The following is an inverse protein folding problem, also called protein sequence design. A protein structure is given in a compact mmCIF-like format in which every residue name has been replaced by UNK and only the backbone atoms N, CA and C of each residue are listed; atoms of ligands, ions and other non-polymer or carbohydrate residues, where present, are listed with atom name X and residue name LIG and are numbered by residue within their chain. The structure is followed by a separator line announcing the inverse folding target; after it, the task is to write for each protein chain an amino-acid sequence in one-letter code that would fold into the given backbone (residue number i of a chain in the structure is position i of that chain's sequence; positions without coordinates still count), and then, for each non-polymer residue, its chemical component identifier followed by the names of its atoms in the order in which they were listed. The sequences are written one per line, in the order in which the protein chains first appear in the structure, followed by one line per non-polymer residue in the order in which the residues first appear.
data_IF_261891197167
#
_entry.id   IF_261891197167
#
_cell.length_a   1.000
_cell.length_b   1.000
_cell.length_c   1.000
_cell.angle_alpha   90.00
_cell.angle_beta   90.00
_cell.angle_gamma   90.00
#
_symmetry.space_group_name_H-M   'P 1'
#
loop_
_entity.id
_entity.type
_entity.pdbx_description
1 polymer ?
#
# COMPACT_ATOMS: atom_id res chain seq x y z
N UNK A 1 61.55 -1.79 54.13
CA UNK A 1 60.32 -0.88 53.67
C UNK A 1 60.35 -0.41 52.56
N UNK A 2 61.36 -0.65 51.81
CA UNK A 2 61.80 0.39 50.31
C UNK A 2 60.40 0.16 49.50
N UNK A 3 60.42 1.79 49.72
CA UNK A 3 59.37 2.56 49.02
C UNK A 3 60.12 2.15 47.36
N UNK A 4 59.57 1.57 46.52
CA UNK A 4 59.50 1.19 44.84
C UNK A 4 58.81 2.36 44.35
N UNK A 5 59.96 2.79 44.14
CA UNK A 5 59.19 4.41 43.26
C UNK A 5 58.71 3.85 41.69
N UNK A 6 57.48 4.43 41.44
CA UNK A 6 56.95 3.90 40.45
C UNK A 6 58.19 4.73 39.04
N UNK A 7 58.55 4.08 38.19
CA UNK A 7 59.73 4.38 37.08
C UNK A 7 58.66 4.95 36.40
N UNK A 8 59.06 6.59 35.45
CA UNK A 8 58.59 7.08 34.63
C UNK A 8 58.30 6.94 33.32
N UNK A 9 58.98 5.62 33.41
CA UNK A 9 58.03 4.45 31.63
C UNK A 9 57.81 3.58 32.11
N UNK A 10 57.05 3.44 33.07
CA UNK A 10 56.28 2.35 33.54
C UNK A 10 54.49 3.10 33.40
N UNK A 11 54.81 4.35 33.87
CA UNK A 11 53.68 5.33 33.50
C UNK A 11 53.29 5.75 31.67
N UNK A 12 54.69 5.88 31.37
CA UNK A 12 54.26 5.89 29.98
C UNK A 12 53.54 5.12 29.31
N UNK A 13 53.99 3.86 29.81
CA UNK A 13 53.42 2.54 29.12
C UNK A 13 52.17 2.56 29.06
N UNK A 14 51.76 2.39 30.77
CA UNK A 14 50.04 2.40 31.07
C UNK A 14 49.39 3.03 30.26
N UNK A 15 49.75 4.79 30.09
CA UNK A 15 49.26 5.76 29.41
C UNK A 15 48.83 4.89 27.96
N UNK A 16 49.96 4.66 27.41
CA UNK A 16 49.85 4.32 25.50
C UNK A 16 48.84 3.52 25.70
N UNK A 17 49.17 2.61 26.57
CA UNK A 17 48.19 1.04 26.33
C UNK A 17 46.73 1.99 27.38
N UNK A 18 46.23 2.87 28.40
CA UNK A 18 45.14 3.24 27.99
C UNK A 18 44.30 4.13 26.99
N UNK A 19 45.09 4.30 26.28
CA UNK A 19 44.69 5.37 25.31
C UNK A 19 44.34 4.10 24.04
N UNK A 20 44.86 2.94 23.52
CA UNK A 20 44.67 2.03 22.52
C UNK A 20 43.06 1.78 23.25
N UNK A 21 42.96 1.01 24.42
CA UNK A 21 41.74 0.84 25.40
C UNK A 21 40.66 2.07 25.23
N UNK A 22 41.07 2.99 25.03
CA UNK A 22 39.78 4.17 25.20
C UNK A 22 39.74 4.04 23.38
N UNK A 23 40.78 3.87 22.39
CA UNK A 23 40.14 4.25 20.84
C UNK A 23 38.85 2.93 20.76
N UNK A 24 39.75 1.35 21.07
CA UNK A 24 38.81 0.37 20.53
C UNK A 24 37.17 0.55 21.23
N UNK A 25 37.50 1.23 22.80
CA UNK A 25 36.30 1.46 23.30
C UNK A 25 35.35 2.47 22.45
N UNK A 26 35.37 3.40 22.36
CA UNK A 26 34.94 4.38 21.17
C UNK A 26 34.41 4.21 20.44
N UNK A 27 35.45 3.38 19.21
CA UNK A 27 34.89 2.21 18.50
C UNK A 27 33.54 1.48 18.35
N UNK A 28 33.71 0.90 18.99
CA UNK A 28 32.84 -0.64 19.98
C UNK A 28 31.39 0.26 20.11
N UNK A 29 31.75 1.61 20.61
CA UNK A 29 30.22 2.46 21.18
C UNK A 29 29.40 3.13 19.93
N UNK A 30 30.61 3.35 18.98
CA UNK A 30 29.81 3.95 18.15
C UNK A 30 29.71 3.03 17.17
N UNK A 31 29.87 1.77 16.95
CA UNK A 31 29.26 0.78 15.77
C UNK A 31 28.52 0.67 16.44
N UNK A 32 27.79 0.24 17.78
CA UNK A 32 27.09 -0.40 18.18
C UNK A 32 25.45 0.68 17.97
N UNK A 33 25.71 1.89 18.67
CA UNK A 33 25.08 3.01 18.02
C UNK A 33 24.42 2.71 16.59
N UNK A 34 25.12 2.89 16.06
CA UNK A 34 24.90 2.51 14.60
C UNK A 34 23.84 1.36 13.89
N UNK A 35 24.44 -0.09 14.92
CA UNK A 35 23.53 -0.85 14.73
C UNK A 35 21.83 -0.92 15.34
N UNK A 36 21.82 -0.31 16.72
CA UNK A 36 21.01 0.01 17.32
C UNK A 36 19.79 1.05 16.33
N UNK A 37 20.39 2.32 15.57
CA UNK A 37 19.60 2.72 14.95
C UNK A 37 19.00 2.58 14.08
N UNK A 38 19.78 1.06 13.01
CA UNK A 38 19.75 1.37 11.97
C UNK A 38 18.51 -0.74 12.10
N UNK A 39 18.56 -0.73 13.51
CA UNK A 39 17.29 -1.55 13.81
C UNK A 39 16.55 -1.23 13.86
N UNK A 40 16.47 -0.14 14.70
CA UNK A 40 15.16 0.77 15.25
C UNK A 40 14.52 1.31 13.47
N UNK A 41 15.09 2.05 12.62
CA UNK A 41 14.89 2.28 11.51
C UNK A 41 14.05 1.10 10.90
N UNK A 42 14.71 -0.16 10.78
CA UNK A 42 14.24 -1.28 9.90
C UNK A 42 12.72 -1.69 10.93
N UNK A 43 12.53 -1.54 12.05
CA UNK A 43 11.33 -1.65 12.64
C UNK A 43 10.25 -0.84 12.26
N UNK A 44 10.59 0.79 12.10
CA UNK A 44 9.80 1.56 11.78
C UNK A 44 9.43 1.33 10.38
N UNK A 45 10.05 0.90 9.53
CA UNK A 45 10.04 0.67 8.10
C UNK A 45 9.14 -0.07 8.22
N UNK A 46 9.42 -1.52 8.66
CA UNK A 46 8.33 -2.74 8.45
C UNK A 46 6.82 -2.28 9.26
N UNK A 47 6.86 -1.72 10.22
CA UNK A 47 5.72 -1.44 10.87
C UNK A 47 4.72 -0.56 10.18
N UNK A 48 5.42 0.53 9.42
CA UNK A 48 4.54 1.40 8.27
C UNK A 48 4.25 0.36 7.27
N UNK A 49 5.35 -0.10 6.57
CA UNK A 49 4.92 -1.40 5.60
C UNK A 49 3.70 -2.30 5.94
N UNK A 50 3.28 -2.90 6.99
CA UNK A 50 2.51 -3.78 7.65
C UNK A 50 1.05 -2.58 7.72
N UNK A 51 1.44 -1.85 8.11
CA UNK A 51 0.31 -0.68 8.51
C UNK A 51 -0.55 -0.40 7.31
N UNK A 52 0.47 -0.10 5.65
CA UNK A 52 0.13 0.24 4.61
C UNK A 52 -0.82 -0.84 3.75
N UNK A 53 -0.38 -2.48 4.37
CA UNK A 53 -1.41 -3.45 3.93
C UNK A 53 -2.24 -3.36 4.72
N UNK A 54 -2.36 -3.20 5.93
CA UNK A 54 -3.41 -3.53 6.78
C UNK A 54 -4.85 -2.43 6.07
N UNK A 55 -4.35 -1.66 6.10
CA UNK A 55 -5.22 -0.66 5.15
C UNK A 55 -5.96 -0.93 3.99
N UNK A 56 -5.01 -1.29 3.25
CA UNK A 56 -5.43 -1.82 1.81
C UNK A 56 -6.15 -3.28 1.98
N UNK A 57 -6.32 -3.90 2.92
CA UNK A 57 -6.48 -5.47 3.02
C UNK A 57 -7.92 -5.12 3.52
N UNK A 58 -8.19 -4.04 4.39
CA UNK A 58 -9.40 -3.93 5.13
C UNK A 58 -10.43 -3.09 3.81
N UNK A 59 -9.71 -2.47 2.78
CA UNK A 59 -10.73 -1.72 2.41
C UNK A 59 -11.17 -2.99 1.01
N UNK A 60 -10.28 -3.61 0.66
CA UNK A 60 -10.23 -5.15 -0.77
C UNK A 60 -11.07 -5.55 0.06
N UNK A 61 -10.86 -6.24 1.12
CA UNK A 61 -11.67 -7.23 1.98
C UNK A 61 -13.28 -6.51 1.95
N UNK A 62 -13.38 -5.38 1.83
CA UNK A 62 -14.93 -4.44 1.46
C UNK A 62 -15.24 -4.85 -0.09
N UNK A 63 -14.57 -4.46 -1.11
CA UNK A 63 -14.96 -4.48 -2.46
C UNK A 63 -15.56 -5.37 -2.75
N UNK A 64 -16.69 -4.79 -3.31
CA UNK A 64 -17.87 -5.89 -4.20
C UNK A 64 -17.24 -5.98 -5.71
N UNK A 65 -15.98 -5.32 -6.10
CA UNK A 65 -15.48 -5.37 -7.38
C UNK A 65 -13.98 -5.16 -7.51
N UNK A 66 -12.90 -5.45 -7.75
CA UNK A 66 -11.48 -5.46 -8.31
C UNK A 66 -11.72 -5.41 -9.66
N UNK A 67 -11.34 -3.72 -10.22
CA UNK A 67 -10.76 -4.38 -11.88
C UNK A 67 -9.78 -5.30 -12.39
N UNK A 68 -10.33 -5.88 -13.41
CA UNK A 68 -8.97 -6.33 -13.82
C UNK A 68 -8.10 -5.59 -14.78
N UNK A 69 -6.94 -6.74 -14.93
CA UNK A 69 -5.57 -5.81 -15.36
C UNK A 69 -6.14 -5.21 -16.68
N UNK A 70 -4.73 -4.41 -17.11
CA UNK A 70 -4.96 -3.82 -18.37
C UNK A 70 -6.10 -2.64 -18.86
N UNK A 71 -7.28 -2.32 -17.91
CA UNK A 71 -8.63 -1.62 -18.08
C UNK A 71 -7.57 -0.17 -17.47
N UNK A 72 -8.62 0.53 -18.58
CA UNK A 72 -7.74 2.45 -18.28
C UNK A 72 -8.94 2.99 -17.63
N UNK A 73 -9.07 3.62 -16.73
CA UNK A 73 -9.65 4.26 -16.15
C UNK A 73 -9.51 5.94 -16.16
N UNK A 74 -10.32 6.20 -17.09
CA UNK A 74 -10.46 7.65 -17.15
C UNK A 74 -10.62 8.95 -16.06
N UNK A 75 -10.18 9.29 -15.94
CA UNK A 75 -10.32 10.85 -14.29
C UNK A 75 -10.03 12.02 -14.81
N UNK A 76 -10.96 12.85 -13.99
CA UNK A 76 -10.34 14.36 -14.22
C UNK A 76 -8.79 14.56 -14.00
N UNK A 77 -8.33 15.12 -15.33
CA UNK A 77 -7.12 15.40 -15.34
C UNK A 77 -5.91 14.33 -15.71
N UNK A 78 -6.31 12.86 -14.86
CA UNK A 78 -5.51 11.83 -15.60
C UNK A 78 -5.85 10.58 -15.68
N UNK A 79 -5.38 9.23 -16.02
CA UNK A 79 -5.82 8.12 -16.28
C UNK A 79 -5.32 7.30 -15.67
N UNK A 80 -5.60 5.98 -14.88
CA UNK A 80 -4.65 5.52 -14.20
C UNK A 80 -4.97 3.49 -15.33
N UNK A 81 -4.35 3.13 -15.49
CA UNK A 81 -4.09 1.71 -16.33
C UNK A 81 -3.91 1.04 -14.92
N UNK A 82 -4.95 -0.05 -15.08
CA UNK A 82 -5.12 -1.27 -13.83
C UNK A 82 -4.24 -1.79 -13.58
N UNK A 83 -2.95 -1.98 -14.70
CA UNK A 83 -1.65 -3.11 -14.79
C UNK A 83 -0.90 -2.47 -13.67
N UNK A 84 -0.93 -0.95 -13.46
CA UNK A 84 0.12 -0.31 -12.41
C UNK A 84 -0.47 0.50 -11.13
N UNK A 85 -1.98 -0.25 -11.11
CA UNK A 85 -2.34 0.64 -10.39
C UNK A 85 -3.73 -0.81 -9.59
N UNK A 86 -3.83 -0.48 -8.50
CA UNK A 86 -5.04 -1.43 -7.74
C UNK A 86 -6.43 -0.76 -7.88
N UNK A 87 -7.34 -0.77 -8.58
CA UNK A 87 -8.66 -0.25 -8.39
C UNK A 87 -9.43 -1.29 -8.02
N UNK A 88 -10.66 -0.88 -7.14
CA UNK A 88 -11.71 -1.61 -6.58
C UNK A 88 -12.92 -0.36 -6.31
N UNK A 89 -14.35 -1.22 -6.46
CA UNK A 89 -15.05 -0.83 -5.87
C UNK A 89 -15.82 -1.13 -4.68
N UNK A 90 -16.11 -0.34 -3.68
CA UNK A 90 -16.65 -0.49 -2.24
C UNK A 90 -18.07 -0.10 -2.44
N UNK A 91 -19.30 -0.96 -2.29
CA UNK A 91 -20.30 -1.06 -1.85
C UNK A 91 -20.38 0.39 -0.93
N UNK A 92 -21.51 1.24 -1.23
CA UNK A 92 -22.37 2.22 -0.83
C UNK A 92 -23.03 1.84 0.95
N UNK A 93 -22.25 2.20 2.21
CA UNK A 93 -22.98 1.74 3.08
C UNK A 93 -22.03 1.36 3.85
N UNK A 94 -20.67 1.20 3.18
CA UNK A 94 -19.68 0.07 3.55
C UNK A 94 -18.84 1.40 5.22
N UNK A 95 -18.15 0.88 6.05
CA UNK A 95 -17.52 1.93 6.61
C UNK A 95 -16.56 3.11 6.00
N UNK A 96 -16.21 2.99 5.10
CA UNK A 96 -15.04 3.27 3.91
C UNK A 96 -16.01 4.18 2.93
N UNK A 97 -17.27 3.38 2.90
CA UNK A 97 -18.69 4.75 1.87
C UNK A 97 -19.53 4.99 2.49
N UNK A 98 -19.27 5.89 3.28
CA UNK A 98 -20.79 6.08 3.52
C UNK A 98 -20.61 7.43 3.80
N UNK A 99 -22.37 8.24 3.34
CA UNK A 99 -22.12 9.68 3.80
C UNK A 99 -23.30 9.39 4.65
N UNK A 100 -22.85 10.29 6.04
CA UNK A 100 -24.16 10.07 6.81
C UNK A 100 -25.66 10.38 6.54
N UNK A 101 -25.36 11.50 5.57
CA UNK A 101 -26.84 12.42 4.90
C UNK A 101 -27.60 11.27 4.18
N UNK A 102 -27.29 9.68 3.26
CA UNK A 102 -27.76 9.80 2.57
C UNK A 102 -28.18 7.87 3.11
N UNK A 103 -27.86 7.16 3.99
CA UNK A 103 -27.82 6.20 4.47
C UNK A 103 -29.92 6.18 4.42
N UNK A 104 -29.82 4.66 4.24
CA UNK A 104 -31.46 4.30 3.49
C UNK A 104 -32.10 4.65 2.55
N UNK A 105 -31.78 5.09 1.45
CA UNK A 105 -32.42 5.67 0.32
C UNK A 105 -31.72 4.79 -0.95
N UNK A 106 -32.97 3.87 -1.22
CA UNK A 106 -33.13 2.86 -2.24
C UNK A 106 -32.66 3.08 -3.19
N UNK A 107 -32.31 4.58 -3.92
CA UNK A 107 -31.68 4.89 -5.46
C UNK A 107 -30.46 4.36 -4.94
N UNK A 108 -29.67 5.16 -3.97
CA UNK A 108 -28.20 5.37 -4.09
C UNK A 108 -27.56 3.45 -3.88
N UNK A 109 -28.15 2.05 -4.32
CA UNK A 109 -27.64 0.60 -4.41
C UNK A 109 -27.14 0.45 -5.67
N UNK A 110 -26.95 1.35 -6.52
CA UNK A 110 -26.36 0.99 -7.79
C UNK A 110 -25.06 1.88 -7.51
N UNK A 111 -24.95 2.62 -6.55
CA UNK A 111 -23.54 3.58 -7.08
C UNK A 111 -22.40 3.28 -5.43
N UNK A 112 -21.26 3.24 -5.76
CA UNK A 112 -19.88 2.74 -5.24
C UNK A 112 -19.13 3.77 -5.22
N UNK A 113 -18.21 3.53 -3.88
CA UNK A 113 -16.76 4.44 -3.98
C UNK A 113 -16.10 3.74 -4.54
N UNK A 114 -15.16 4.21 -5.63
CA UNK A 114 -14.07 3.94 -6.14
C UNK A 114 -12.44 4.37 -5.47
N UNK A 115 -12.01 3.24 -4.85
CA UNK A 115 -10.70 3.26 -4.45
C UNK A 115 -9.43 3.07 -5.56
N UNK A 116 -8.60 4.11 -5.63
CA UNK A 116 -7.27 3.70 -6.48
C UNK A 116 -6.17 3.89 -6.24
N UNK A 117 -5.67 2.69 -5.69
CA UNK A 117 -3.95 2.61 -5.22
C UNK A 117 -3.37 2.80 -6.67
N UNK A 118 -1.80 3.98 -6.37
CA UNK A 118 -1.07 3.75 -7.13
C UNK A 118 0.49 4.31 -6.43
N UNK A 119 1.90 3.96 -7.11
CA UNK A 119 2.34 4.78 -6.83
C UNK A 119 2.50 6.44 -7.56
N UNK A 120 3.11 7.45 -6.83
CA UNK A 120 3.26 8.59 -7.43
C UNK A 120 4.50 9.15 -6.83
N UNK A 121 5.37 10.29 -7.58
CA UNK A 121 6.09 10.75 -7.32
C UNK A 121 5.47 11.62 -5.66
N UNK A 122 6.62 11.84 -5.11
CA UNK A 122 6.39 12.49 -3.69
C UNK A 122 6.35 13.54 -3.58
N UNK A 123 6.79 14.33 -4.44
CA UNK A 123 6.99 15.91 -4.72
C UNK A 123 5.56 17.04 -4.17
N UNK A 124 4.83 16.53 -4.95
CA UNK A 124 2.77 17.18 -4.76
C UNK A 124 2.33 16.99 -2.89
N UNK A 125 3.12 15.74 -2.45
CA UNK A 125 2.49 15.81 -0.96
C UNK A 125 3.76 16.13 0.03
N UNK A 126 5.06 16.60 -0.53
CA UNK A 126 6.05 17.27 0.76
C UNK A 126 5.59 17.90 1.09
N UNK A 127 4.89 19.37 0.99
CA UNK A 127 4.57 19.80 2.33
C UNK A 127 3.17 19.17 3.76
N UNK A 128 2.73 18.13 2.98
CA UNK A 128 2.05 17.24 4.18
C UNK A 128 2.58 16.39 4.84
N UNK A 129 3.73 15.80 4.57
CA UNK A 129 4.69 14.28 4.61
C UNK A 129 6.14 14.82 5.39
N UNK A 130 6.35 16.62 4.86
CA UNK A 130 7.29 16.94 5.71
C UNK A 130 8.73 16.72 4.72
N UNK A 131 9.85 17.18 4.62
CA UNK A 131 11.17 16.93 4.44
C UNK A 131 11.84 16.02 5.01
N UNK A 132 11.81 15.30 4.42
CA UNK A 132 12.82 13.66 4.88
C UNK A 132 13.93 13.36 3.70
N UNK A 133 15.13 13.57 4.06
CA UNK A 133 16.16 13.60 3.54
C UNK A 133 16.56 12.46 3.06
N UNK A 134 15.77 10.97 3.12
CA UNK A 134 16.37 9.85 3.03
C UNK A 134 15.15 8.83 2.20
N UNK A 135 14.43 9.59 1.44
CA UNK A 135 13.27 8.81 0.54
C UNK A 135 13.30 8.38 -0.82
N UNK A 136 12.96 7.47 -1.14
CA UNK A 136 12.81 6.95 -2.43
C UNK A 136 12.07 8.61 -3.36
N UNK A 137 11.48 9.37 -3.12
CA UNK A 137 11.01 10.02 -4.24
C UNK A 137 9.76 9.74 -4.65
N UNK A 138 9.20 8.29 -4.03
CA UNK A 138 7.89 7.74 -4.22
C UNK A 138 6.95 7.61 -3.43
N UNK A 139 5.75 7.38 -2.85
CA UNK A 139 4.78 7.28 -2.52
C UNK A 139 3.85 6.73 -3.19
N UNK A 140 2.86 5.46 -1.95
CA UNK A 140 2.20 5.19 -2.09
C UNK A 140 0.48 6.07 -1.90
N UNK A 141 -0.36 6.08 -3.12
CA UNK A 141 -1.22 6.87 -2.81
C UNK A 141 -2.60 6.14 -3.17
N UNK A 142 -3.95 6.69 -2.18
CA UNK A 142 -5.25 6.40 -1.90
C UNK A 142 -5.87 7.26 -2.57
N UNK A 143 -6.35 6.78 -4.26
CA UNK A 143 -7.81 8.23 -4.45
C UNK A 143 -8.74 7.83 -3.97
N UNK A 144 -9.79 8.14 -3.27
CA UNK A 144 -11.17 7.73 -2.85
C UNK A 144 -12.51 8.49 -3.80
N UNK A 145 -13.30 8.03 -4.86
CA UNK A 145 -14.00 9.00 -5.70
C UNK A 145 -15.36 8.24 -5.18
N UNK A 146 -16.02 9.18 -5.16
CA UNK A 146 -17.98 8.52 -4.49
C UNK A 146 -18.46 8.84 -6.18
N UNK A 147 -19.71 8.01 -5.62
CA UNK A 147 -20.50 7.92 -6.92
C UNK A 147 -20.31 7.58 -8.26
N UNK A 148 -19.30 6.35 -8.12
CA UNK A 148 -19.21 5.45 -9.42
C UNK A 148 -20.03 4.82 -9.46
N UNK A 149 -21.17 5.12 -10.35
CA UNK A 149 -22.27 3.69 -11.02
C UNK A 149 -21.38 2.24 -11.66
N UNK A 150 -22.50 1.88 -10.67
CA UNK A 150 -22.37 -0.02 -11.87
C UNK A 150 -23.67 -0.60 -11.37
N UNK A 151 -24.66 -0.59 -12.46
CA UNK A 151 -25.54 -1.08 -12.73
C UNK A 151 -25.46 -2.23 -12.56
N UNK A 152 -26.90 -3.39 -12.38
CA UNK A 152 -26.67 -4.44 -11.67
C UNK A 152 -26.76 -5.16 -13.56
N UNK A 153 -25.88 -6.52 -13.50
CA UNK A 153 -25.64 -7.08 -14.99
C UNK A 153 -24.49 -6.69 -15.69
N UNK A 154 -24.18 -5.27 -15.80
CA UNK A 154 -23.08 -4.41 -16.42
C UNK A 154 -22.05 -4.80 -15.75
N UNK A 155 -21.08 -4.33 -16.70
CA UNK A 155 -19.60 -4.12 -16.18
C UNK A 155 -19.42 -2.59 -15.46
N UNK A 156 -18.80 -2.13 -14.55
CA UNK A 156 -18.51 -0.87 -13.99
C UNK A 156 -18.20 -0.20 -15.23
N UNK A 157 -18.54 1.23 -15.06
CA UNK A 157 -17.87 2.82 -15.43
C UNK A 157 -16.51 2.63 -15.35
N UNK A 158 -15.86 2.72 -16.49
CA UNK A 158 -14.25 3.22 -16.30
C UNK A 158 -13.82 4.75 -16.38
N UNK A 159 -14.85 5.48 -17.42
CA UNK A 159 -15.10 6.54 -17.21
C UNK A 159 -15.53 7.75 -16.03
N UNK A 160 -14.58 8.38 -15.20
CA UNK A 160 -14.60 8.81 -14.01
C UNK A 160 -14.73 10.23 -14.21
N UNK A 161 -14.48 10.93 -15.39
CA UNK A 161 -14.34 12.34 -15.70
C UNK A 161 -15.50 13.55 -14.79
N UNK A 162 -17.06 12.80 -14.66
CA UNK A 162 -17.76 13.29 -14.21
C UNK A 162 -18.03 13.61 -12.66
N UNK A 163 -17.26 12.84 -12.22
CA UNK A 163 -17.60 12.34 -10.75
C UNK A 163 -17.09 13.84 -9.57
N UNK A 164 -17.26 13.90 -8.82
CA UNK A 164 -16.20 14.68 -8.00
C UNK A 164 -14.99 14.56 -7.48
N UNK A 165 -14.57 15.18 -7.44
CA UNK A 165 -12.95 15.73 -7.42
C UNK A 165 -12.62 14.77 -6.22
N UNK A 166 -11.50 13.88 -5.93
CA UNK A 166 -11.64 12.76 -5.60
C UNK A 166 -10.69 13.29 -4.27
N UNK A 167 -11.10 12.28 -2.69
CA UNK A 167 -10.43 12.43 -1.51
C UNK A 167 -8.68 11.60 -1.63
N UNK A 168 -8.00 12.38 -1.02
CA UNK A 168 -6.58 11.66 -1.69
C UNK A 168 -6.05 11.78 -0.10
N UNK A 169 -5.52 10.51 -0.32
CA UNK A 169 -4.67 9.68 0.87
C UNK A 169 -3.28 9.37 0.87
N UNK A 170 -2.37 9.18 1.43
CA UNK A 170 -1.19 8.98 1.51
C UNK A 170 -0.88 7.46 2.36
N UNK A 171 -0.91 6.56 1.69
CA UNK A 171 -0.66 4.92 2.72
C UNK A 171 0.46 4.43 2.66
N UNK A 172 1.53 5.14 1.99
CA UNK A 172 2.75 4.36 2.26
C UNK A 172 4.16 5.80 1.82
N UNK A 173 4.58 6.39 2.62
CA UNK A 173 5.81 7.84 2.03
C UNK A 173 7.31 6.45 1.79
N UNK A 174 8.10 6.81 1.12
CA UNK A 174 9.49 6.48 0.55
C UNK A 174 9.07 4.96 -0.40
N UNK A 175 8.41 4.23 -1.44
CA UNK A 175 7.67 3.36 -1.78
C UNK A 175 8.97 2.79 -2.77
N UNK A 176 9.56 1.68 -2.76
CA UNK A 176 10.54 1.08 -3.61
C UNK A 176 9.84 0.42 -4.48
N UNK A 177 9.41 1.02 -6.08
CA UNK A 177 9.16 0.90 -6.91
C UNK A 177 9.42 -0.38 -7.92
N UNK A 178 10.90 -0.91 -7.45
CA UNK A 178 11.14 -2.32 -7.88
C UNK A 178 10.45 -3.28 -7.17
N UNK A 179 10.28 -3.46 -6.14
CA UNK A 179 9.91 -4.31 -4.91
C UNK A 179 8.01 -3.79 -4.53
N UNK A 180 7.20 -2.91 -5.25
CA UNK A 180 5.73 -2.59 -5.30
C UNK A 180 5.25 -3.48 -6.36
N UNK A 181 4.30 -3.97 -5.66
CA UNK A 181 3.85 -4.66 -6.94
C UNK A 181 2.22 -4.54 -6.81
N UNK A 182 1.67 -4.01 -7.26
CA UNK A 182 -0.46 -3.28 -6.56
C UNK A 182 -1.62 -4.87 -7.21
N UNK A 183 -0.86 -5.14 -8.63
CA UNK A 183 -1.43 -6.05 -9.18
C UNK A 183 -0.97 -7.59 -9.72
N UNK A 184 0.00 -8.01 -9.55
CA UNK A 184 0.98 -9.14 -10.00
C UNK A 184 -0.20 -10.39 -9.82
N UNK A 185 -0.59 -10.45 -9.00
CA UNK A 185 -1.27 -11.61 -9.16
C UNK A 185 -2.91 -11.56 -8.12
N UNK A 186 -3.85 -11.80 -9.56
CA UNK A 186 -5.22 -11.50 -9.93
C UNK A 186 -5.79 -13.03 -9.38
N UNK A 187 -6.43 -13.35 -8.80
CA UNK A 187 -7.41 -14.13 -8.98
C UNK A 187 -8.80 -14.44 -9.46
N UNK A 188 -9.17 -14.99 -10.54
CA UNK A 188 -10.41 -15.67 -10.81
C UNK A 188 -11.21 -15.95 -10.02
N UNK A 189 -13.07 -15.83 -9.82
CA UNK A 189 -14.04 -16.26 -9.09
C UNK A 189 -14.50 -17.12 -10.92
N UNK A 190 -13.55 -18.15 -10.98
CA UNK A 190 -14.10 -18.98 -12.11
C UNK A 190 -14.89 -19.92 -11.05
N UNK A 191 -16.60 -19.21 -11.23
CA UNK A 191 -17.56 -20.37 -11.30
C UNK A 191 -18.92 -19.97 -11.99
N UNK A 192 -19.34 -20.81 -12.70
CA UNK A 192 -20.43 -20.52 -13.87
C UNK A 192 -21.73 -20.31 -12.81
N UNK A 193 -22.33 -19.19 -13.11
CA UNK A 193 -23.71 -18.62 -12.02
C UNK A 193 -24.34 -19.25 -12.68
N UNK A 194 -25.93 -20.35 -12.74
CA UNK A 194 -26.87 -19.94 -13.48
C UNK A 194 -27.38 -18.90 -13.42
N UNK A 195 -27.37 -17.85 -12.93
CA UNK A 195 -28.01 -17.23 -12.59
C UNK A 195 -27.47 -15.67 -13.49
N UNK A 196 -26.05 -15.88 -14.20
CA UNK A 196 -25.92 -14.76 -14.54
C UNK A 196 -25.88 -14.99 -16.27
N UNK A 197 -27.01 -15.07 -16.79
CA UNK A 197 -27.40 -14.81 -18.17
C UNK A 197 -27.04 -13.80 -19.10
N UNK A 198 -26.98 -12.94 -18.92
CA UNK A 198 -26.56 -11.53 -19.41
C UNK A 198 -24.64 -11.09 -19.53
N UNK A 199 -24.15 -11.56 -18.34
CA UNK A 199 -22.49 -11.78 -18.65
C UNK A 199 -22.09 -12.94 -19.05
N UNK A 200 -21.87 -13.01 -20.24
CA UNK A 200 -21.54 -14.59 -21.30
C UNK A 200 -20.93 -15.31 -20.23
N UNK A 201 -21.23 -16.62 -20.37
CA UNK A 201 -20.86 -17.89 -20.05
C UNK A 201 -19.73 -18.47 -20.89
N UNK A 202 -18.74 -17.34 -20.27
CA UNK A 202 -17.66 -17.73 -21.53
C UNK A 202 -16.41 -18.46 -20.70
N UNK A 203 -16.25 -19.30 -20.98
CA UNK A 203 -14.91 -20.17 -20.14
C UNK A 203 -13.44 -19.50 -20.58
N UNK A 204 -13.60 -18.57 -21.70
CA UNK A 204 -12.36 -17.69 -21.91
C UNK A 204 -12.29 -16.49 -21.04
N UNK A 205 -12.79 -16.01 -20.23
CA UNK A 205 -12.85 -15.37 -19.20
C UNK A 205 -11.11 -14.82 -18.54
N UNK A 206 -10.28 -13.98 -19.10
CA UNK A 206 -9.03 -14.10 -18.61
C UNK A 206 -9.25 -12.80 -17.60
N UNK A 207 -8.12 -12.53 -16.59
CA UNK A 207 -7.34 -11.22 -15.40
C UNK A 207 -7.88 -10.23 -16.01
N UNK A 208 -8.04 -9.81 -17.18
CA UNK A 208 -7.88 -8.97 -17.92
C UNK A 208 -8.98 -8.46 -19.24
N UNK A 209 -9.57 -9.75 -19.24
CA UNK A 209 -10.99 -9.56 -19.45
C UNK A 209 -12.04 -8.30 -18.58
N UNK A 210 -13.10 -7.36 -19.22
CA UNK A 210 -13.92 -6.65 -18.86
C UNK A 210 -15.06 -7.35 -17.77
N UNK A 211 -15.37 -8.63 -18.14
CA UNK A 211 -16.04 -9.23 -17.50
C UNK A 211 -15.58 -10.03 -15.85
N UNK A 212 -14.13 -9.88 -16.30
CA UNK A 212 -13.79 -11.07 -14.83
C UNK A 212 -14.38 -10.36 -13.41
N UNK A 213 -14.59 -11.00 -12.86
CA UNK A 213 -14.91 -11.22 -11.46
C UNK A 213 -13.75 -11.86 -10.72
N UNK A 214 -12.91 -10.67 -10.05
CA UNK A 214 -11.78 -11.04 -9.33
C UNK A 214 -11.98 -11.05 -7.77
N UNK A 215 -11.96 -11.90 -7.50
CA UNK A 215 -12.49 -12.04 -5.66
C UNK A 215 -10.96 -12.16 -4.72
N UNK A 216 -10.00 -12.31 -5.71
CA UNK A 216 -8.50 -11.88 -4.93
C UNK A 216 -7.38 -11.40 -5.37
N UNK A 217 -6.91 -10.42 -4.75
CA UNK A 217 -5.80 -10.21 -5.24
C UNK A 217 -4.66 -10.33 -3.86
N UNK A 218 -3.30 -10.30 -4.58
CA UNK A 218 -2.58 -10.26 -3.69
C UNK A 218 -1.01 -8.89 -4.07
N UNK A 219 -1.43 -7.90 -3.41
CA UNK A 219 -0.25 -6.75 -3.87
C UNK A 219 0.79 -7.24 -2.94
N UNK A 220 2.15 -6.56 -3.43
CA UNK A 220 3.63 -6.10 -2.56
C UNK A 220 3.83 -4.98 -2.62
N UNK A 221 3.66 -4.08 -1.19
CA UNK A 221 4.26 -2.93 -0.73
C UNK A 221 5.42 -3.04 -0.65
N UNK A 222 6.71 -2.93 -1.19
CA UNK A 222 7.84 -2.73 -0.97
C UNK A 222 8.69 -1.30 -0.33
N UNK A 223 8.73 -0.84 0.68
CA UNK A 223 9.33 0.26 1.25
C UNK A 223 10.80 0.61 1.58
N UNK A 224 11.71 1.41 0.72
CA UNK A 224 13.09 1.23 0.80
C UNK A 224 13.70 2.62 1.52
N UNK A 225 14.47 3.01 2.46
CA UNK A 225 14.52 3.95 3.11
C UNK A 225 16.15 3.98 2.95
N UNK A 226 16.95 5.14 2.63
CA UNK A 226 18.62 5.50 2.47
C UNK A 226 19.09 6.33 3.36
N UNK A 227 19.56 5.62 4.44
CA UNK A 227 20.47 5.98 5.38
C UNK A 227 22.12 5.63 5.14
N UNK A 228 22.50 7.37 4.96
CA UNK A 228 23.99 7.11 4.70
C UNK A 228 24.24 6.70 3.24
N UNK A 229 25.07 5.03 3.31
CA UNK A 229 25.57 4.35 2.00
C UNK A 229 24.71 2.90 2.25
N UNK A 230 23.69 2.89 3.27
CA UNK A 230 22.95 1.57 3.34
C UNK A 230 21.97 1.97 3.02
N UNK A 231 20.91 1.16 2.00
CA UNK A 231 19.53 0.80 1.74
C UNK A 231 19.32 -0.40 2.26
N UNK A 232 18.00 0.26 3.11
CA UNK A 232 16.97 -0.63 3.83
C UNK A 232 15.80 -0.48 2.80
N UNK A 233 15.65 -1.84 2.65
CA UNK A 233 14.37 -2.04 1.76
C UNK A 233 13.47 -3.45 2.71
N UNK A 234 12.47 -3.23 2.47
CA UNK A 234 11.24 -4.48 3.10
C UNK A 234 10.22 -4.28 2.26
N UNK A 235 9.87 -5.57 2.20
CA UNK A 235 8.50 -5.86 1.41
C UNK A 235 7.57 -6.67 1.99
N UNK A 236 6.29 -6.22 1.86
CA UNK A 236 5.34 -7.09 2.11
C UNK A 236 3.95 -7.15 1.27
N UNK A 237 3.63 -8.62 1.16
CA UNK A 237 2.56 -8.94 0.70
C UNK A 237 1.94 -10.08 1.01
N UNK A 238 0.11 -9.49 0.70
CA UNK A 238 -0.50 -10.67 1.44
C UNK A 238 -1.24 -10.44 0.55
N UNK A 239 -3.01 -11.71 0.54
CA UNK A 239 -3.72 -12.06 -0.25
C UNK A 239 -4.91 -11.51 0.58
N UNK A 240 -5.46 -10.54 0.04
CA UNK A 240 -6.55 -9.83 -0.03
C UNK A 240 -7.93 -10.16 -1.01
N UNK A 241 -9.15 -10.80 -0.21
CA UNK A 241 -10.02 -11.83 -0.92
C UNK A 241 -11.05 -10.33 -0.25
N UNK A 242 -12.10 -10.32 -1.80
CA UNK A 242 -12.79 -9.30 -1.96
C UNK A 242 -14.35 -9.83 -1.29
N UNK A 243 -15.51 -9.31 -1.30
CA UNK A 243 -16.62 -9.58 -0.50
C UNK A 243 -16.88 -10.41 -1.93
N UNK A 244 -17.45 -11.92 -1.81
CA UNK A 244 -18.24 -12.43 -3.24
C UNK A 244 -19.70 -11.57 -3.11
N UNK A 245 -20.19 -11.05 -4.09
CA UNK A 245 -21.51 -10.42 -4.18
C UNK A 245 -22.17 -10.76 -5.47
N UNK A 246 -22.90 -12.02 -5.09
CA UNK A 246 -24.19 -12.73 -6.53
C UNK A 246 -24.41 -11.53 -7.79
N UNK A 247 -23.88 -11.61 -8.19
CA UNK A 247 -24.04 -10.42 -9.73
C UNK A 247 -24.92 -10.08 -10.21
N UNK A 248 -26.27 -10.62 -9.83
CA UNK A 248 -27.88 -10.90 -9.76
C UNK A 248 -28.87 -9.96 -9.09
N UNK A 249 -27.51 -9.95 -7.89
CA UNK A 249 -28.29 -9.62 -6.29
C UNK A 249 -27.91 -7.43 -6.29
N UNK A 250 -29.06 -6.75 -5.66
CA UNK A 250 -27.90 -5.42 -6.08
C UNK A 250 -27.41 -4.94 -4.69
N UNK A 251 -26.59 -4.07 -5.24
CA UNK A 251 -25.31 -3.84 -4.25
C UNK A 251 -25.93 -3.44 -2.92
N UNK A 252 -25.64 -4.38 -1.97
CA UNK A 252 -25.75 -3.48 -0.78
C UNK A 252 -26.99 -4.82 -0.05
N UNK A 253 -27.37 -5.46 -1.23
CA UNK A 253 -28.34 -6.92 -0.52
C UNK A 253 -27.21 -7.86 -0.35
N UNK A 254 -26.58 -7.56 1.01
CA UNK A 254 -26.34 -8.87 1.52
C UNK A 254 -27.01 -10.10 1.94
N UNK A 255 -26.78 -11.06 1.88
CA UNK A 255 -27.00 -12.74 3.21
C UNK A 255 -26.26 -12.08 4.27
#
# INVERSE_FOLDING_TARGET
MQKSGFTLIELLISLSLLLVVLAVASDLIVSNQRVANTTVLRNQIAEDARLSILRMTEIVSQSAYIYPAGQTITLSGFSVNTSSGLVVLVPWESPYCNDNNLAGNAAYKTYYCGFIYRVEPRAPYAAKLGNVSNTTGQVLVEYRYRWVSWPTNTTPITNWTALSAPSVGVVADSVDTANTDLVGNLQLAARSSPVDTGLKNDTSVTTSSANALIWAVQPQVGLALTYGQTSLSINRSEVMYARAIPRVADPGTGF
#
